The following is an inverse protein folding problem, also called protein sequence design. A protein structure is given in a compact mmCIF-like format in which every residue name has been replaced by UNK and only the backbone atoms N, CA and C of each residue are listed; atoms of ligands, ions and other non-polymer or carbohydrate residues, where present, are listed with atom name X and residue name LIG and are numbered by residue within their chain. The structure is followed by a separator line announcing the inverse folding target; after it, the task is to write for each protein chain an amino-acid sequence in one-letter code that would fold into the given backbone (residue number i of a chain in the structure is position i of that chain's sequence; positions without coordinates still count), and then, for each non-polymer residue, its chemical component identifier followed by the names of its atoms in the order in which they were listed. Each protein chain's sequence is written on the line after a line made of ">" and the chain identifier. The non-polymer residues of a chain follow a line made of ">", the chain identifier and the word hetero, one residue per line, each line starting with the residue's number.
data_IF_560455747564
#
_entry.id   IF_560455747564
#
_cell.length_a   1.000
_cell.length_b   1.000
_cell.length_c   1.000
_cell.angle_alpha   90.00
_cell.angle_beta   90.00
_cell.angle_gamma   90.00
#
_symmetry.space_group_name_H-M   'P 1'
#
loop_
_entity.id
_entity.type
_entity.pdbx_description
1 polymer ?
#
# COMPACT_ATOMS: atom_id res chain seq x y z
N UNK A 1 -24.99 -1.31 15.41
CA UNK A 1 -25.68 -0.74 16.61
C UNK A 1 -25.20 0.79 16.83
N UNK A 2 -25.76 0.98 17.09
CA UNK A 2 -25.00 2.66 18.33
C UNK A 2 -24.04 2.08 19.09
N UNK A 3 -23.27 3.28 18.98
CA UNK A 3 -22.28 2.89 19.87
C UNK A 3 -20.95 2.21 19.55
N UNK A 4 -21.38 1.45 18.27
CA UNK A 4 -20.94 0.12 17.71
C UNK A 4 -18.77 0.57 17.46
N UNK A 5 -17.78 0.52 18.40
CA UNK A 5 -16.43 0.51 18.22
C UNK A 5 -15.69 -0.07 17.51
N UNK A 6 -14.74 0.06 16.82
CA UNK A 6 -13.93 -0.53 15.30
C UNK A 6 -12.35 -0.43 16.02
N UNK A 7 -11.72 -1.25 15.48
CA UNK A 7 -10.33 -0.55 16.15
C UNK A 7 -9.82 -1.59 14.80
N UNK A 8 -8.20 -1.29 14.15
CA UNK A 8 -7.36 -1.79 13.71
C UNK A 8 -7.07 -3.14 14.13
N UNK A 9 -6.39 -3.90 13.58
CA UNK A 9 -5.35 -5.60 14.31
C UNK A 9 -4.86 -5.31 12.71
N UNK A 10 -3.84 -6.08 13.33
CA UNK A 10 -2.62 -6.66 12.22
C UNK A 10 -3.35 -8.20 11.89
N UNK A 11 -2.69 -8.34 10.37
CA UNK A 11 -3.35 -9.54 9.87
C UNK A 11 -3.13 -10.95 10.69
N UNK A 12 -4.11 -11.41 10.74
CA UNK A 12 -3.35 -12.57 11.36
C UNK A 12 -2.65 -13.77 10.78
N UNK A 13 -1.63 -14.29 11.42
CA UNK A 13 -0.16 -15.18 10.67
C UNK A 13 -0.37 -16.48 11.40
N UNK A 14 0.32 -17.12 10.95
CA UNK A 14 0.64 -18.64 11.05
C UNK A 14 1.63 -18.79 12.09
N UNK A 15 1.66 -19.61 13.39
CA UNK A 15 2.71 -18.97 14.17
C UNK A 15 4.17 -19.76 14.17
N UNK A 16 3.91 -20.86 13.12
CA UNK A 16 4.89 -21.39 12.13
C UNK A 16 5.55 -20.34 10.89
N UNK A 17 4.45 -19.25 10.80
CA UNK A 17 5.41 -18.15 9.12
C UNK A 17 6.64 -17.64 9.57
N UNK A 18 7.11 -17.73 8.60
CA UNK A 18 8.14 -17.03 7.93
C UNK A 18 8.22 -15.26 7.63
N UNK A 19 7.43 -15.06 7.36
CA UNK A 19 7.19 -13.67 7.06
C UNK A 19 7.27 -12.66 8.64
N UNK A 20 7.29 -11.91 7.94
CA UNK A 20 7.39 -10.66 9.44
C UNK A 20 5.55 -10.42 9.47
N UNK A 21 5.51 -10.63 10.74
CA UNK A 21 4.09 -11.07 11.13
C UNK A 21 3.23 -9.14 11.39
N UNK A 22 4.48 -8.42 11.06
CA UNK A 22 3.60 -7.32 11.55
C UNK A 22 3.73 -6.37 10.11
N UNK A 23 4.19 -7.02 9.09
CA UNK A 23 4.38 -6.58 7.98
C UNK A 23 2.93 -5.86 7.15
N UNK A 24 2.69 -4.45 6.78
CA UNK A 24 1.78 -3.60 6.59
C UNK A 24 1.59 -3.33 4.72
N UNK A 25 0.17 -3.87 4.06
CA UNK A 25 0.44 -3.54 2.97
C UNK A 25 0.06 -1.54 2.76
N UNK A 26 0.49 -1.04 2.23
CA UNK A 26 -0.18 0.71 2.22
C UNK A 26 0.00 0.23 0.76
N UNK A 27 -1.37 0.85 0.41
CA UNK A 27 -2.34 0.66 -0.84
C UNK A 27 -2.23 2.36 -1.15
N UNK A 28 -1.41 2.46 -2.29
CA UNK A 28 -1.04 3.56 -3.30
C UNK A 28 -2.12 4.59 -3.78
N UNK A 29 -3.74 4.36 -2.90
CA UNK A 29 -4.82 4.99 -3.17
C UNK A 29 -4.87 6.16 -2.18
N UNK A 30 -3.98 6.22 -1.27
CA UNK A 30 -3.83 7.20 -0.46
C UNK A 30 -3.37 8.57 -1.11
N UNK A 31 -4.20 9.49 -1.60
CA UNK A 31 -4.24 10.68 -2.75
C UNK A 31 -3.38 11.52 -1.78
N UNK A 32 -2.03 11.66 -1.99
CA UNK A 32 -1.42 12.05 -1.53
C UNK A 32 -0.08 12.39 -2.76
N UNK A 33 0.28 11.88 -3.57
CA UNK A 33 1.15 12.55 -4.27
C UNK A 33 0.93 13.43 -5.20
N UNK A 34 0.69 14.47 -4.40
CA UNK A 34 0.98 15.74 -4.97
C UNK A 34 2.43 15.99 -5.93
N UNK A 35 1.81 16.46 -7.33
CA UNK A 35 2.77 16.44 -8.30
C UNK A 35 2.71 18.38 -8.68
N UNK A 36 4.25 18.65 -9.35
CA UNK A 36 4.11 19.70 -9.92
C UNK A 36 4.54 19.73 -11.14
N UNK A 37 3.77 20.14 -12.61
CA UNK A 37 4.75 19.71 -13.96
C UNK A 37 5.47 20.81 -14.01
N UNK A 38 6.64 20.08 -14.71
CA UNK A 38 7.99 20.60 -14.73
C UNK A 38 8.21 21.86 -15.95
N UNK A 39 6.73 21.90 -16.61
CA UNK A 39 6.38 22.52 -17.20
C UNK A 39 5.44 23.94 -17.45
N UNK A 40 4.95 23.65 -15.67
CA UNK A 40 3.82 24.62 -15.41
C UNK A 40 4.32 26.15 -15.46
N UNK A 41 3.44 26.88 -16.14
CA UNK A 41 3.71 28.36 -15.68
C UNK A 41 4.40 28.91 -15.02
N UNK A 42 4.11 28.35 -13.16
CA UNK A 42 4.43 29.18 -12.34
C UNK A 42 4.79 28.02 -11.32
N UNK A 43 5.62 27.22 -11.64
CA UNK A 43 5.86 25.86 -10.42
C UNK A 43 6.49 25.98 -9.47
N UNK A 44 7.23 27.73 -8.82
CA UNK A 44 7.50 28.30 -7.79
C UNK A 44 6.54 28.35 -6.91
N UNK A 45 5.17 28.73 -7.32
CA UNK A 45 4.09 29.37 -6.65
C UNK A 45 3.30 27.89 -6.47
N UNK A 46 3.17 26.73 -7.59
CA UNK A 46 2.92 25.47 -6.70
C UNK A 46 3.43 24.98 -6.08
N UNK A 47 4.67 25.11 -6.22
CA UNK A 47 5.20 24.43 -5.02
C UNK A 47 5.34 25.18 -3.62
N UNK A 48 5.22 26.67 -3.28
CA UNK A 48 4.85 26.88 -2.13
C UNK A 48 3.54 26.70 -1.50
N UNK A 49 3.08 26.46 -2.30
CA UNK A 49 1.24 26.09 -2.11
C UNK A 49 1.28 24.61 -1.33
N UNK A 50 1.66 23.61 -2.22
CA UNK A 50 1.73 22.38 -1.78
C UNK A 50 2.54 22.56 -0.27
N UNK A 51 3.94 23.36 0.14
CA UNK A 51 4.77 23.51 1.31
C UNK A 51 3.12 23.73 2.44
N UNK A 52 2.46 24.72 1.96
CA UNK A 52 1.45 25.38 2.79
C UNK A 52 0.48 24.30 3.54
N UNK A 53 0.26 23.94 1.69
CA UNK A 53 -0.80 22.28 2.43
C UNK A 53 -0.28 21.49 3.01
N UNK A 54 0.58 21.07 3.04
CA UNK A 54 1.55 19.78 3.59
C UNK A 54 2.20 20.30 4.97
N UNK A 55 2.27 21.60 5.25
CA UNK A 55 2.42 22.08 6.92
C UNK A 55 2.27 21.44 8.09
N UNK A 56 2.84 21.17 8.71
CA UNK A 56 2.79 20.54 10.11
C UNK A 56 0.92 21.15 10.85
N UNK A 57 0.93 22.59 10.64
CA UNK A 57 -0.56 23.08 10.76
C UNK A 57 -1.82 22.81 10.17
N UNK A 58 -1.72 22.95 8.96
CA UNK A 58 -2.51 22.37 7.87
C UNK A 58 -3.00 20.73 8.21
N UNK A 59 -1.96 19.86 8.44
CA UNK A 59 -1.89 18.55 8.42
C UNK A 59 -2.75 18.15 9.81
N UNK A 60 -2.72 18.71 10.79
CA UNK A 60 -3.18 18.77 11.99
C UNK A 60 -4.85 19.01 11.99
N UNK A 61 -5.18 20.27 11.37
CA UNK A 61 -6.41 20.85 10.66
C UNK A 61 -7.12 19.51 10.40
N UNK A 62 -6.22 18.92 8.94
CA UNK A 62 -7.01 18.21 8.35
C UNK A 62 -7.35 17.09 9.18
N UNK A 63 -6.39 16.52 9.74
CA UNK A 63 -6.97 15.40 10.66
C UNK A 63 -7.96 15.68 11.47
N UNK A 64 -8.02 16.85 12.24
CA UNK A 64 -8.93 16.96 13.12
C UNK A 64 -10.17 17.45 12.74
N UNK A 65 -10.48 17.71 11.28
CA UNK A 65 -11.59 17.85 11.11
C UNK A 65 -12.48 17.45 9.91
N UNK A 66 -11.31 16.18 9.01
CA UNK A 66 -11.98 15.30 8.21
C UNK A 66 -11.86 13.77 8.77
N UNK A 67 -10.75 13.98 9.52
CA UNK A 67 -10.48 12.38 10.04
C UNK A 67 -10.03 11.95 9.24
N UNK A 68 -9.12 12.50 8.43
CA UNK A 68 -8.06 11.62 7.62
C UNK A 68 -6.65 11.92 8.20
N UNK A 69 -6.06 10.72 7.88
CA UNK A 69 -4.87 10.03 8.70
C UNK A 69 -3.88 10.62 7.21
N UNK A 70 -2.93 12.04 7.86
CA UNK A 70 -1.79 12.15 6.17
C UNK A 70 -0.78 11.92 6.38
N UNK A 71 0.10 12.03 5.65
CA UNK A 71 1.26 11.87 6.06
C UNK A 71 2.56 12.93 6.13
N UNK A 72 2.09 13.40 7.54
CA UNK A 72 3.06 14.25 8.13
C UNK A 72 3.08 14.32 9.70
N UNK A 73 4.29 13.88 9.61
CA UNK A 73 4.47 13.30 10.91
C UNK A 73 4.45 14.57 12.18
N UNK A 74 3.31 13.89 13.29
CA UNK A 74 3.17 14.64 14.04
C UNK A 74 1.66 15.22 14.17
N UNK A 75 0.87 15.14 13.27
CA UNK A 75 -0.17 15.20 12.56
C UNK A 75 -1.52 14.89 13.30
N UNK A 76 -0.91 13.14 13.47
CA UNK A 76 -1.78 12.09 14.39
C UNK A 76 -2.55 12.03 15.04
N UNK A 77 -1.63 13.49 16.21
CA UNK A 77 -2.11 13.73 17.37
C UNK A 77 -3.40 14.72 17.73
N UNK A 78 -3.83 14.98 16.49
CA UNK A 78 -5.16 15.56 16.02
C UNK A 78 -6.03 15.09 16.05
N UNK A 79 -5.74 13.65 15.53
CA UNK A 79 -6.90 12.61 15.43
C UNK A 79 -8.28 12.60 16.54
N UNK A 80 -8.90 12.49 16.29
CA UNK A 80 -10.29 12.58 17.37
C UNK A 80 -10.72 10.67 17.23
N UNK A 81 -10.80 9.90 15.77
CA UNK A 81 -11.03 8.90 15.94
C UNK A 81 -10.40 7.67 16.40
N UNK A 82 -11.20 7.25 17.81
CA UNK A 82 -10.22 5.97 18.24
C UNK A 82 -9.54 4.69 17.60
N UNK A 83 -10.71 4.66 16.39
CA UNK A 83 -10.45 3.83 15.08
C UNK A 83 -9.29 4.50 14.51
N UNK A 84 -9.12 5.43 13.94
CA UNK A 84 -8.18 6.03 13.11
C UNK A 84 -6.41 6.09 13.90
N UNK A 85 -7.23 6.34 15.52
CA UNK A 85 -5.57 6.40 16.32
C UNK A 85 -5.05 4.48 16.15
N UNK A 86 -6.03 3.96 16.27
CA UNK A 86 -5.34 2.45 16.20
C UNK A 86 -5.20 1.73 14.88
N UNK A 87 -5.53 2.32 13.87
CA UNK A 87 -4.77 1.99 12.29
C UNK A 87 -3.50 2.82 12.46
N UNK A 88 -3.07 3.87 12.88
CA UNK A 88 -1.75 4.90 12.94
C UNK A 88 -0.94 3.64 14.03
N UNK A 89 -1.40 3.24 14.88
CA UNK A 89 -0.65 2.51 15.88
C UNK A 89 -0.54 1.15 15.79
N UNK A 90 -0.56 0.59 14.62
CA UNK A 90 -0.81 -0.78 13.53
C UNK A 90 0.70 -0.34 12.80
N UNK A 91 0.36 0.59 11.65
CA UNK A 91 1.20 1.37 11.33
C UNK A 91 2.48 1.62 11.84
N UNK A 92 2.07 2.10 12.56
CA UNK A 92 3.90 2.46 13.41
C UNK A 92 4.37 1.47 14.00
N UNK A 93 3.96 -0.07 13.83
CA UNK A 93 4.64 -1.26 14.38
C UNK A 93 5.17 -1.83 13.53
N UNK A 94 5.07 -1.75 12.15
CA UNK A 94 5.18 -2.44 11.01
C UNK A 94 6.79 -2.12 10.32
N UNK A 95 7.35 -3.53 10.73
CA UNK A 95 8.62 -3.40 10.53
C UNK A 95 8.94 -3.64 8.75
N UNK A 96 7.82 -4.15 8.02
CA UNK A 96 8.20 -3.87 6.60
C UNK A 96 6.43 -3.49 6.21
N UNK A 97 6.91 -2.31 5.44
CA UNK A 97 5.95 -1.40 4.51
C UNK A 97 6.39 -1.76 3.06
N UNK A 98 5.28 -2.28 2.26
CA UNK A 98 5.09 -2.38 0.56
C UNK A 98 3.99 -1.64 0.03
N UNK A 99 4.25 -0.96 -0.93
CA UNK A 99 3.26 -0.37 -1.65
C UNK A 99 2.83 -1.00 -2.59
N UNK A 100 1.75 -0.73 -3.90
CA UNK A 100 1.12 -1.49 -5.30
C UNK A 100 2.79 -1.06 -6.03
N UNK A 101 3.08 -0.02 -5.96
CA UNK A 101 3.69 0.56 -7.04
C UNK A 101 5.03 -0.07 -7.20
N UNK A 102 5.87 -0.65 -6.27
CA UNK A 102 7.11 -1.65 -5.97
C UNK A 102 6.46 -3.14 -5.97
N UNK A 103 5.68 -3.51 -6.07
CA UNK A 103 5.05 -5.03 -6.32
C UNK A 103 5.65 -5.42 -8.10
N UNK A 104 5.58 -6.79 -8.00
CA UNK A 104 5.48 -7.14 -9.01
C UNK A 104 4.44 -7.38 -9.86
N UNK A 105 3.12 -6.56 -9.21
CA UNK A 105 2.33 -6.11 -10.20
C UNK A 105 1.88 -5.36 -11.12
N UNK A 106 3.04 -3.92 -10.39
CA UNK A 106 2.93 -3.20 -11.37
C UNK A 106 4.05 -3.35 -12.79
N UNK A 107 5.50 -4.01 -11.61
CA UNK A 107 6.61 -4.15 -13.01
C UNK A 107 6.38 -5.48 -14.13
N UNK A 108 5.75 -6.41 -13.48
CA UNK A 108 5.59 -8.06 -14.20
C UNK A 108 4.09 -8.07 -14.36
N UNK A 109 3.08 -7.51 -15.03
CA UNK A 109 1.78 -7.63 -15.20
C UNK A 109 1.43 -8.89 -15.90
N UNK A 110 2.23 -9.76 -16.56
CA UNK A 110 1.80 -11.23 -16.99
C UNK A 110 2.25 -11.80 -15.80
N UNK A 111 2.95 -11.90 -14.95
CA UNK A 111 2.34 -12.56 -13.42
C UNK A 111 1.75 -12.24 -12.57
N UNK A 112 1.22 -11.52 -12.73
CA UNK A 112 0.05 -10.84 -11.84
C UNK A 112 -1.26 -11.12 -12.77
N UNK A 113 -1.15 -11.63 -13.36
CA UNK A 113 -2.42 -12.10 -14.87
C UNK A 113 -2.33 -13.33 -13.91
N UNK A 114 -1.30 -13.89 -13.88
CA UNK A 114 -1.24 -15.57 -13.88
C UNK A 114 -1.77 -15.62 -12.40
N UNK A 115 -0.96 -14.87 -11.25
CA UNK A 115 -1.53 -15.00 -9.91
C UNK A 115 -3.00 -15.08 -10.01
N UNK A 116 -3.33 -13.48 -10.55
CA UNK A 116 -5.26 -13.83 -10.58
C UNK A 116 -6.23 -14.95 -10.61
N UNK A 117 -5.76 -15.34 -12.38
CA UNK A 117 -7.02 -16.21 -12.52
C UNK A 117 -6.22 -17.41 -12.31
N UNK A 118 -5.20 -17.47 -11.80
CA UNK A 118 -4.49 -18.89 -10.71
C UNK A 118 -5.32 -19.26 -9.46
N UNK A 119 -5.48 -17.91 -8.56
CA UNK A 119 -5.85 -17.85 -7.61
C UNK A 119 -7.45 -18.08 -7.56
N UNK A 120 -8.47 -17.50 -8.82
CA UNK A 120 -9.57 -17.51 -8.80
C UNK A 120 -9.70 -19.28 -9.54
N UNK A 121 -9.19 -19.70 -9.95
CA UNK A 121 -9.39 -21.15 -10.63
C UNK A 121 -9.32 -22.14 -8.85
N UNK A 122 -8.01 -21.99 -8.14
CA UNK A 122 -7.72 -22.66 -7.27
C UNK A 122 -8.96 -22.33 -5.75
N UNK A 123 -9.45 -21.11 -5.90
CA UNK A 123 -10.65 -21.09 -4.89
C UNK A 123 -12.14 -21.65 -5.46
N UNK A 124 -12.11 -21.66 -7.00
CA UNK A 124 -13.27 -22.56 -7.29
C UNK A 124 -12.97 -23.89 -7.85
N UNK A 125 -11.84 -24.81 -6.86
CA UNK A 125 -11.62 -25.62 -6.89
C UNK A 125 -11.14 -26.48 -8.22
N UNK A 126 -11.10 -25.86 -9.26
CA UNK A 126 -10.97 -26.05 -10.90
C UNK A 126 -9.68 -27.07 -10.75
N UNK A 127 -8.49 -26.32 -9.83
CA UNK A 127 -6.99 -26.47 -10.09
C UNK A 127 -6.44 -27.30 -8.36
N UNK A 128 -5.48 -27.77 -8.38
CA UNK A 128 -4.70 -27.99 -7.15
C UNK A 128 -3.44 -26.49 -7.11
N UNK A 129 -3.24 -26.62 -5.85
CA UNK A 129 -2.49 -26.07 -4.92
C UNK A 129 -0.82 -26.01 -6.43
N UNK A 130 -0.44 -27.36 -6.18
CA UNK A 130 0.43 -27.30 -7.40
C UNK A 130 0.79 -27.02 -8.43
N UNK A 131 -0.75 -27.07 -9.23
CA UNK A 131 -1.29 -26.77 -10.74
C UNK A 131 -0.85 -24.92 -10.10
N UNK A 132 -1.55 -24.23 -9.86
CA UNK A 132 -1.11 -23.05 -9.42
C UNK A 132 0.25 -22.55 -9.22
N UNK A 133 0.56 -23.25 -8.58
CA UNK A 133 2.08 -22.90 -8.39
C UNK A 133 3.05 -23.12 -9.89
N UNK A 134 2.61 -24.23 -10.56
CA UNK A 134 3.19 -24.26 -11.65
C UNK A 134 2.94 -23.00 -12.88
N UNK A 135 1.60 -22.74 -12.76
CA UNK A 135 1.30 -21.91 -13.91
C UNK A 135 2.18 -20.28 -13.21
N UNK A 136 1.89 -20.39 -12.30
CA UNK A 136 2.79 -18.67 -12.07
C UNK A 136 4.11 -18.84 -11.78
N UNK A 137 4.72 -19.56 -11.60
CA UNK A 137 6.15 -20.24 -11.83
C UNK A 137 6.31 -20.18 -13.24
N UNK A 138 5.81 -20.72 -14.42
CA UNK A 138 6.06 -20.93 -15.59
C UNK A 138 6.15 -19.26 -16.20
N UNK A 139 5.54 -18.07 -15.86
CA UNK A 139 5.12 -16.82 -16.34
C UNK A 139 6.37 -15.94 -15.56
N UNK A 140 6.77 -16.91 -14.03
CA UNK A 140 7.99 -16.04 -13.44
C UNK A 140 9.68 -16.43 -14.26
N UNK A 141 9.35 -17.66 -14.60
CA UNK A 141 10.55 -17.91 -15.47
C UNK A 141 10.60 -17.30 -16.97
N UNK A 142 9.37 -17.15 -17.67
CA UNK A 142 9.71 -16.08 -18.71
C UNK A 142 10.05 -14.90 -18.63
N UNK A 143 9.83 -14.40 -18.00
CA UNK A 143 9.82 -12.87 -17.37
C UNK A 143 11.39 -12.91 -16.47
N UNK A 144 11.61 -14.04 -16.41
CA UNK A 144 13.47 -13.96 -15.84
C UNK A 144 14.44 -14.31 -17.11
N UNK A 145 13.81 -14.84 -18.14
CA UNK A 145 14.67 -15.20 -19.43
C UNK A 145 14.36 -14.11 -20.17
N UNK A 146 13.59 -13.11 -20.12
CA UNK A 146 13.47 -12.28 -20.91
C UNK A 146 14.11 -10.62 -20.98
N UNK A 147 15.19 -10.80 -21.67
CA UNK A 147 15.97 -9.49 -21.50
C UNK A 147 15.82 -8.61 -21.62
N UNK A 148 14.24 -8.58 -22.41
CA UNK A 148 13.81 -7.10 -22.79
C UNK A 148 12.75 -6.54 -21.47
N UNK A 149 12.67 -6.93 -20.60
CA UNK A 149 12.23 -6.70 -19.51
C UNK A 149 12.66 -6.24 -17.99
N UNK A 150 12.88 -4.86 -17.57
CA UNK A 150 13.53 -4.41 -17.24
C UNK A 150 13.49 -5.07 -15.65
N UNK A 151 14.13 -5.21 -15.07
CA UNK A 151 14.61 -6.08 -14.07
C UNK A 151 15.06 -5.09 -12.28
N UNK A 152 13.93 -4.89 -11.39
CA UNK A 152 13.55 -4.06 -10.82
C UNK A 152 14.63 -5.04 -9.37
N UNK A 153 15.78 -3.61 -8.80
CA UNK A 153 16.49 -4.61 -7.16
C UNK A 153 15.72 -3.51 -6.40
N UNK A 154 15.21 -4.10 -5.21
CA UNK A 154 15.31 -3.42 -4.21
C UNK A 154 15.81 -2.78 -2.90
#
# INVERSE_FOLDING_TARGET
>A
PKNFKWRMMGVPYPEDGKGDPTAFYMDQDIATSWVVPSKAKHPEIALDFLRYMTSLENAKYVSAEKGAIVPVKGSEVALKSEALKSAVAVYSKAKTIWTYSGTYQVWYPTINKALETGIQALLSQEITPEQFLDKVEKEAEKVRKDSTIPKHTY
#
